data_IF_183741192332
#
_entry.id   IF_183741192332
#
_cell.length_a   1.000
_cell.length_b   1.000
_cell.length_c   1.000
_cell.angle_alpha   90.00
_cell.angle_beta   90.00
_cell.angle_gamma   90.00
#
_symmetry.space_group_name_H-M   'P 1'
#
loop_
_entity.id
_entity.type
_entity.pdbx_description
1 polymer ?
#
# COMPACT_ATOMS: atom_id res chain seq x y z
N UNK A 1 -8.11 17.55 25.64
CA UNK A 1 -6.49 17.37 25.42
C UNK A 1 -6.74 15.21 24.91
N UNK A 2 -7.51 14.89 25.30
CA UNK A 2 -7.28 13.47 24.95
C UNK A 2 -7.63 13.30 22.88
N UNK A 3 -8.59 14.18 22.50
CA UNK A 3 -8.58 14.09 20.89
C UNK A 3 -7.60 14.25 20.45
N UNK A 4 -6.61 15.41 21.02
CA UNK A 4 -5.65 15.40 20.25
C UNK A 4 -4.71 14.46 20.24
N UNK A 5 -4.22 13.84 21.71
CA UNK A 5 -3.43 13.16 22.13
C UNK A 5 -3.87 11.73 21.30
N UNK A 6 -5.04 11.06 21.34
CA UNK A 6 -5.21 10.27 20.12
C UNK A 6 -4.85 10.57 18.49
N UNK A 7 -5.34 11.31 18.40
CA UNK A 7 -4.74 11.89 16.58
C UNK A 7 -3.20 12.07 16.41
N UNK A 8 -2.33 12.08 17.44
CA UNK A 8 -0.78 12.48 17.32
C UNK A 8 -0.41 10.70 17.25
N UNK A 9 -1.10 9.98 18.50
CA UNK A 9 -1.07 8.65 18.62
C UNK A 9 -1.10 7.86 17.11
N UNK A 10 -2.27 8.06 16.50
CA UNK A 10 -3.00 7.30 15.46
C UNK A 10 -1.93 8.02 14.19
N UNK A 11 -1.72 9.15 14.25
CA UNK A 11 -0.51 9.51 13.39
C UNK A 11 1.01 8.62 13.23
N UNK A 12 1.50 8.56 14.61
CA UNK A 12 2.53 8.06 15.30
C UNK A 12 2.75 6.03 14.23
N UNK A 13 1.40 5.96 14.67
CA UNK A 13 1.12 4.29 14.50
C UNK A 13 1.23 3.93 12.89
N UNK A 14 0.63 4.98 12.45
CA UNK A 14 0.47 4.63 10.30
C UNK A 14 2.06 4.88 10.29
N UNK A 15 2.82 6.25 10.73
CA UNK A 15 3.83 6.46 10.15
C UNK A 15 4.93 5.08 10.52
N UNK A 16 5.08 4.43 11.33
CA UNK A 16 5.40 2.83 11.93
C UNK A 16 4.98 1.76 10.86
N UNK A 17 3.20 1.59 10.34
CA UNK A 17 3.33 0.83 9.67
C UNK A 17 3.65 1.13 8.24
N UNK A 18 3.59 2.51 7.90
CA UNK A 18 4.24 2.78 6.55
C UNK A 18 5.69 2.44 6.41
N UNK A 19 6.57 2.95 7.41
CA UNK A 19 7.86 2.23 7.26
C UNK A 19 8.15 0.81 7.45
N UNK A 20 7.10 -0.48 8.39
CA UNK A 20 7.16 -1.41 7.75
C UNK A 20 6.75 -2.04 6.93
N UNK A 21 6.02 -1.08 5.77
CA UNK A 21 5.37 -1.95 4.83
C UNK A 21 4.44 -2.89 5.12
N UNK A 22 3.56 -2.62 6.71
CA UNK A 22 2.58 -3.47 6.92
C UNK A 22 1.22 -2.77 6.35
N UNK A 23 0.86 -3.47 5.34
CA UNK A 23 -0.39 -2.73 4.79
C UNK A 23 -1.36 -3.39 5.57
N UNK A 24 -1.97 -4.26 6.01
CA UNK A 24 -2.64 -4.87 7.15
C UNK A 24 -3.14 -4.05 8.77
N UNK A 25 -1.77 -3.58 9.23
CA UNK A 25 -2.02 -2.59 10.10
C UNK A 25 -2.36 -1.12 9.21
N UNK A 26 -2.14 -1.02 8.30
CA UNK A 26 -2.62 0.76 7.53
C UNK A 26 -3.93 0.51 7.19
N UNK A 27 -4.26 -0.98 6.60
CA UNK A 27 -5.92 -0.66 6.94
C UNK A 27 -6.80 -1.04 8.37
N UNK A 28 -6.16 -1.39 9.02
CA UNK A 28 -6.94 -1.42 10.64
C UNK A 28 -7.20 -0.04 11.20
N UNK A 29 -6.00 0.56 10.76
CA UNK A 29 -5.65 1.91 11.14
C UNK A 29 -6.84 2.58 10.18
N UNK A 30 -6.80 2.65 9.12
CA UNK A 30 -7.70 3.65 8.07
C UNK A 30 -9.39 2.96 8.60
N UNK A 31 -9.63 1.59 8.96
CA UNK A 31 -10.92 1.35 9.46
C UNK A 31 -11.16 1.99 10.72
N UNK A 32 -10.41 2.00 11.44
CA UNK A 32 -10.37 3.02 12.85
C UNK A 32 -10.90 4.36 12.76
N UNK A 33 -9.88 4.92 11.71
CA UNK A 33 -9.73 6.31 11.48
C UNK A 33 -11.59 6.74 11.01
N UNK A 34 -12.12 5.80 10.17
CA UNK A 34 -12.90 6.06 9.29
C UNK A 34 -14.49 6.26 10.46
N UNK A 35 -14.64 5.00 11.32
CA UNK A 35 -15.50 5.19 12.43
C UNK A 35 -15.43 6.12 13.60
N UNK A 36 -13.85 6.42 13.78
CA UNK A 36 -13.71 7.32 15.50
C UNK A 36 -13.51 8.70 15.13
N UNK A 37 -13.04 9.17 13.78
CA UNK A 37 -13.17 10.97 13.28
C UNK A 37 -14.45 11.08 13.34
N UNK A 38 -15.70 10.31 12.95
CA UNK A 38 -16.86 11.17 12.54
C UNK A 38 -17.58 11.02 14.16
N UNK A 39 -17.51 10.25 14.89
CA UNK A 39 -17.74 10.54 16.31
C UNK A 39 -16.92 11.32 16.72
N UNK A 40 -15.84 11.66 16.86
CA UNK A 40 -14.99 13.12 17.59
C UNK A 40 -15.43 14.15 17.13
N UNK A 41 -15.72 14.33 15.54
CA UNK A 41 -16.24 15.20 15.38
C UNK A 41 -17.92 15.89 15.60
N UNK A 42 -18.72 14.57 15.90
CA UNK A 42 -19.98 14.89 16.61
C UNK A 42 -19.93 15.64 18.22
N UNK A 43 -19.30 15.44 18.87
CA UNK A 43 -18.39 15.86 20.40
C UNK A 43 -18.09 17.01 20.31
N UNK A 44 -17.97 18.14 19.13
CA UNK A 44 -18.22 19.46 19.15
C UNK A 44 -17.10 20.30 17.86
N UNK A 45 -16.90 21.29 18.48
CA UNK A 45 -16.01 22.50 17.03
C UNK A 45 -14.31 22.10 17.43
N UNK A 46 -13.68 21.55 16.86
CA UNK A 46 -12.24 21.01 16.82
C UNK A 46 -11.69 22.71 16.92
N UNK A 47 -10.46 22.65 17.90
CA UNK A 47 -9.75 23.63 18.63
C UNK A 47 -8.68 23.81 17.35
N UNK A 48 -7.65 24.91 17.38
CA UNK A 48 -6.88 24.93 16.11
C UNK A 48 -5.79 23.82 16.60
N UNK A 49 -5.43 23.32 17.45
CA UNK A 49 -4.52 22.56 17.67
C UNK A 49 -5.25 20.80 17.14
N UNK A 50 -6.36 20.38 17.69
CA UNK A 50 -6.98 19.19 17.34
C UNK A 50 -6.87 19.69 15.52
N UNK A 51 -7.25 20.47 14.89
CA UNK A 51 -7.27 20.98 13.41
C UNK A 51 -5.59 20.41 13.17
N UNK A 52 -4.27 20.95 13.68
CA UNK A 52 -2.95 20.99 13.30
C UNK A 52 -3.15 19.36 13.26
N UNK A 53 -3.16 18.76 14.35
CA UNK A 53 -3.29 16.93 14.30
C UNK A 53 -4.22 16.36 13.25
N UNK A 54 -4.84 16.55 13.12
CA UNK A 54 -5.85 15.80 11.60
C UNK A 54 -4.79 16.46 10.45
N UNK A 55 -4.48 17.62 10.34
CA UNK A 55 -3.53 18.17 9.16
C UNK A 55 -2.41 17.43 8.74
N UNK A 56 -1.76 16.85 9.96
CA UNK A 56 -0.67 15.86 10.17
C UNK A 56 -1.22 14.34 9.63
N UNK A 57 -2.12 13.95 10.40
CA UNK A 57 -2.51 12.76 9.91
C UNK A 57 -2.92 12.84 8.71
N UNK A 58 -3.71 13.62 8.35
CA UNK A 58 -4.31 13.47 6.27
C UNK A 58 -2.85 14.00 5.86
N UNK A 59 -2.02 14.47 5.90
CA UNK A 59 -0.10 14.60 4.99
C UNK A 59 0.15 12.93 5.16
N UNK A 60 0.07 12.16 6.48
CA UNK A 60 0.66 10.81 6.80
C UNK A 60 -0.21 9.79 5.98
N UNK A 61 -1.49 10.14 5.77
CA UNK A 61 -2.47 9.05 4.63
C UNK A 61 -2.10 9.33 3.16
N UNK A 62 -1.92 10.38 2.79
CA UNK A 62 -1.61 10.85 1.91
C UNK A 62 -0.32 9.96 1.50
N UNK A 63 0.78 10.31 2.48
CA UNK A 63 2.11 9.01 2.05
C UNK A 63 1.51 8.07 2.12
N UNK A 64 1.39 7.61 2.88
CA UNK A 64 0.41 5.75 2.74
C UNK A 64 0.41 5.40 1.40
N UNK A 65 -0.80 6.23 0.80
CA UNK A 65 -1.48 6.28 -0.82
C UNK A 65 -0.34 6.28 -1.66
N UNK A 66 0.62 6.91 -1.71
CA UNK A 66 1.38 6.98 -2.57
C UNK A 66 2.41 5.46 -2.57
N UNK A 67 2.90 5.35 -1.29
CA UNK A 67 3.47 3.83 -0.90
C UNK A 67 3.04 2.97 -1.66
N UNK A 68 1.58 2.71 -1.28
CA UNK A 68 0.88 1.69 -1.24
C UNK A 68 0.68 1.55 -2.95
N UNK A 69 0.70 2.78 -4.08
CA UNK A 69 0.61 2.98 -5.03
C UNK A 69 1.99 2.48 -5.94
N UNK A 70 2.95 2.81 -5.17
CA UNK A 70 4.60 2.40 -5.38
C UNK A 70 4.92 0.82 -5.65
N UNK A 71 4.48 0.38 -4.29
CA UNK A 71 4.38 -1.06 -3.90
C UNK A 71 3.36 -1.87 -5.24
N UNK A 72 2.12 -1.23 -5.62
CA UNK A 72 1.35 -1.88 -6.30
C UNK A 72 1.97 -2.00 -8.36
N UNK A 73 2.94 -0.98 -8.47
CA UNK A 73 3.89 -0.46 -9.72
C UNK A 73 4.58 -1.72 -9.59
N UNK A 74 5.66 -1.64 -8.51
CA UNK A 74 6.70 -2.24 -8.24
C UNK A 74 6.14 -4.06 -8.38
N UNK A 75 5.28 -4.10 -7.80
CA UNK A 75 4.21 -5.79 -8.27
C UNK A 75 4.02 -6.08 -9.78
N UNK A 76 3.23 -5.03 -10.03
CA UNK A 76 3.13 -5.35 -11.23
C UNK A 76 4.31 -5.42 -12.42
N UNK A 77 5.30 -4.77 -12.07
CA UNK A 77 6.48 -4.84 -13.30
C UNK A 77 6.66 -6.40 -13.03
N UNK A 78 7.09 -6.80 -11.48
CA UNK A 78 7.88 -7.70 -11.07
C UNK A 78 6.78 -9.25 -11.82
N UNK A 79 5.26 -8.98 -11.61
CA UNK A 79 4.54 -9.98 -12.29
C UNK A 79 4.57 -10.07 -13.78
N UNK A 80 4.80 -9.02 -14.58
CA UNK A 80 4.80 -8.75 -15.92
C UNK A 80 6.39 -9.27 -16.28
N UNK A 81 7.16 -9.11 -16.19
CA UNK A 81 8.75 -10.12 -16.06
C UNK A 81 8.53 -11.20 -15.82
N UNK A 82 8.29 -12.03 -14.54
CA UNK A 82 7.99 -13.05 -14.55
C UNK A 82 6.99 -14.04 -15.69
N UNK A 83 6.02 -13.10 -16.38
CA UNK A 83 5.68 -13.77 -17.22
C UNK A 83 6.29 -13.91 -18.70
N UNK A 84 6.91 -12.51 -19.11
CA UNK A 84 7.73 -12.73 -20.65
C UNK A 84 8.95 -13.67 -19.85
N UNK A 85 9.59 -13.82 -18.64
CA UNK A 85 10.55 -14.87 -18.41
C UNK A 85 9.92 -16.29 -19.02
N UNK A 86 8.40 -16.64 -18.35
CA UNK A 86 7.97 -17.76 -18.90
C UNK A 86 7.51 -17.58 -20.07
N UNK A 87 7.46 -17.05 -20.94
CA UNK A 87 6.64 -17.22 -22.59
C UNK A 87 8.52 -17.11 -23.13
N UNK A 88 9.26 -16.84 -22.67
CA UNK A 88 10.57 -17.10 -23.47
C UNK A 88 11.21 -18.47 -23.14
N UNK A 89 11.23 -18.84 -21.48
CA UNK A 89 11.08 -20.52 -22.00
C UNK A 89 10.84 -21.38 -22.71
N UNK A 90 9.40 -21.03 -22.94
CA UNK A 90 8.27 -21.89 -23.32
C UNK A 90 8.89 -21.70 -24.95
N UNK A 91 8.94 -20.70 -25.70
CA UNK A 91 9.68 -20.45 -26.80
C UNK A 91 11.15 -21.46 -27.34
N UNK A 92 11.49 -21.40 -26.22
CA UNK A 92 13.12 -22.19 -26.32
C UNK A 92 12.62 -23.30 -26.38
N UNK A 93 11.93 -24.09 -25.46
CA UNK A 93 11.37 -25.29 -25.54
C UNK A 93 10.50 -26.01 -26.64
N UNK A 94 9.31 -24.84 -27.47
CA UNK A 94 8.97 -25.14 -28.68
C UNK A 94 9.86 -25.05 -29.30
N UNK A 95 11.14 -24.35 -29.87
CA UNK A 95 11.88 -24.29 -30.60
C UNK A 95 12.72 -25.61 -30.57
N UNK A 96 13.67 -26.22 -29.42
CA UNK A 96 13.88 -27.30 -29.01
C UNK A 96 13.46 -28.46 -29.64
N UNK A 97 11.99 -28.73 -29.60
CA UNK A 97 11.09 -29.47 -30.09
C UNK A 97 11.31 -29.75 -31.30
N UNK A 98 11.26 -28.59 -32.14
CA UNK A 98 10.67 -28.26 -33.33
C UNK A 98 12.28 -29.23 -34.09
N UNK A 99 13.55 -28.41 -33.59
CA UNK A 99 14.85 -28.62 -34.06
C UNK A 99 15.59 -30.02 -33.23
N UNK A 100 14.87 -30.90 -32.79
CA UNK A 100 15.28 -32.40 -32.96
C UNK A 100 14.11 -33.24 -33.54
N UNK A 101 12.75 -33.07 -33.54
CA UNK A 101 11.90 -33.47 -35.06
C UNK A 101 12.23 -33.32 -36.45
N UNK A 102 12.95 -32.37 -36.76
CA UNK A 102 13.86 -31.97 -38.03
C UNK A 102 14.69 -32.55 -38.81
N UNK A 103 15.30 -33.49 -37.93
CA UNK A 103 16.65 -34.42 -38.28
C UNK A 103 16.28 -35.85 -38.57
N UNK A 104 14.69 -35.62 -39.41
CA UNK A 104 14.30 -37.26 -40.33
C UNK A 104 13.84 -36.89 -41.76
N UNK A 105 14.33 -36.40 -42.69
CA UNK A 105 14.47 -36.95 -44.26
C UNK A 105 15.57 -36.99 -44.77
#
# INVERSE_FOLDING_TARGET
MDRQRTLLQLTQKMSAAIAAEDWRALTAINTMLATTLPQMAAQGSWSSAERAALSALRQMHNEAVKRCDLATDALGSKLQQMQATQEGWLAYALESEHAETGIQA
#
